data_IF_651265655292
#
_entry.id   IF_651265655292
#
_cell.length_a   1.000
_cell.length_b   1.000
_cell.length_c   1.000
_cell.angle_alpha   90.00
_cell.angle_beta   90.00
_cell.angle_gamma   90.00
#
_symmetry.space_group_name_H-M   'P 1'
#
loop_
_entity.id
_entity.type
_entity.pdbx_description
1 polymer ?
#
# COMPACT_ATOMS: atom_id res chain seq x y z
N UNK A 1 -20.32 12.98 -12.30
CA UNK A 1 -18.92 11.89 -12.42
C UNK A 1 -19.00 11.41 -10.69
N UNK A 2 -18.93 10.13 -11.18
CA UNK A 2 -18.17 9.00 -10.19
C UNK A 2 -16.83 9.28 -10.48
N UNK A 3 -15.94 9.53 -9.24
CA UNK A 3 -14.67 9.44 -9.40
C UNK A 3 -14.46 7.65 -9.18
N UNK A 4 -14.09 6.96 -10.11
CA UNK A 4 -14.14 5.16 -9.89
C UNK A 4 -13.00 5.51 -8.56
N UNK A 5 -13.50 4.68 -7.55
CA UNK A 5 -12.69 5.11 -6.12
C UNK A 5 -11.57 4.25 -6.77
N UNK A 6 -10.50 4.41 -6.46
CA UNK A 6 -9.31 3.20 -6.80
C UNK A 6 -9.18 3.39 -5.04
N UNK A 7 -9.83 2.23 -4.88
CA UNK A 7 -9.57 1.94 -3.39
C UNK A 7 -8.67 0.74 -2.82
N UNK A 8 -7.29 0.87 -3.44
CA UNK A 8 -5.89 0.46 -3.71
C UNK A 8 -5.16 1.13 -3.95
N UNK A 9 -3.66 1.21 -3.78
CA UNK A 9 -2.54 1.67 -4.41
C UNK A 9 -1.70 0.77 -5.35
N UNK A 10 -0.96 0.98 -6.13
CA UNK A 10 0.41 0.26 -6.57
C UNK A 10 1.36 -0.47 -5.84
N UNK A 11 1.95 -1.65 -5.33
CA UNK A 11 3.47 -1.44 -4.82
C UNK A 11 4.10 0.05 -5.18
N UNK A 12 4.08 0.18 -6.61
CA UNK A 12 4.91 1.79 -6.80
C UNK A 12 4.64 3.18 -6.09
N UNK A 13 3.21 3.68 -6.06
CA UNK A 13 2.34 4.39 -4.89
C UNK A 13 2.87 4.01 -3.65
N UNK A 14 2.66 2.83 -2.86
CA UNK A 14 3.09 2.73 -1.69
C UNK A 14 4.62 3.05 -1.40
N UNK A 15 5.69 2.47 -2.25
CA UNK A 15 7.39 2.69 -2.22
C UNK A 15 7.23 4.33 -2.25
N UNK A 16 6.40 4.94 -2.91
CA UNK A 16 6.85 6.95 -2.92
C UNK A 16 6.28 7.27 -2.13
N UNK A 17 4.98 6.81 -1.29
CA UNK A 17 4.24 7.35 -0.11
C UNK A 17 5.21 6.87 1.20
N UNK A 18 5.68 6.06 1.63
CA UNK A 18 6.51 5.34 1.89
C UNK A 18 8.21 6.14 2.01
N UNK A 19 8.37 6.65 0.85
CA UNK A 19 10.20 6.93 0.41
C UNK A 19 10.70 6.29 0.76
N UNK A 20 10.60 5.01 0.55
CA UNK A 20 11.44 3.80 0.17
C UNK A 20 11.26 3.47 -1.11
N UNK A 21 12.39 2.89 -1.44
CA UNK A 21 12.61 1.76 -3.24
C UNK A 21 11.33 0.72 -3.14
N UNK A 22 11.32 0.44 -4.44
CA UNK A 22 10.19 -0.58 -4.85
C UNK A 22 10.50 -1.58 -4.55
N UNK A 23 12.01 -1.91 -4.91
CA UNK A 23 12.24 -3.13 -4.87
C UNK A 23 12.11 -3.84 -3.48
N UNK A 24 13.01 -2.46 -2.50
CA UNK A 24 12.44 -2.85 -0.88
C UNK A 24 11.39 -3.09 -0.57
N UNK A 25 10.34 -2.65 -0.91
CA UNK A 25 8.59 -2.98 -0.63
C UNK A 25 8.54 -4.32 -0.82
N UNK A 26 8.75 -4.92 -2.60
CA UNK A 26 8.50 -6.03 -2.94
C UNK A 26 9.68 -7.36 -1.68
N UNK A 27 10.67 -6.88 -1.41
CA UNK A 27 11.31 -7.51 -0.56
C UNK A 27 10.87 -7.98 0.94
N UNK A 28 10.27 -6.97 1.40
CA UNK A 28 9.42 -6.91 2.41
C UNK A 28 7.89 -7.81 2.21
N UNK A 29 7.75 -7.56 1.45
CA UNK A 29 6.05 -8.21 1.07
C UNK A 29 6.69 -9.87 0.48
N UNK A 30 7.98 -10.20 0.41
CA UNK A 30 8.04 -11.79 -0.17
C UNK A 30 8.14 -12.02 0.96
N UNK A 31 9.42 -11.36 2.55
CA UNK A 31 9.57 -11.84 3.77
C UNK A 31 8.42 -11.63 4.68
N UNK A 32 7.35 -11.48 4.30
CA UNK A 32 5.94 -11.37 5.29
C UNK A 32 6.28 -10.18 6.05
N UNK A 33 6.99 -9.03 5.87
CA UNK A 33 7.49 -7.98 6.91
C UNK A 33 6.34 -7.52 7.28
N UNK A 34 5.48 -6.87 6.34
CA UNK A 34 4.69 -5.88 6.06
C UNK A 34 2.87 -6.29 5.83
N UNK A 35 2.89 -7.52 6.20
CA UNK A 35 1.75 -7.81 6.08
C UNK A 35 0.22 -7.21 6.88
N UNK A 36 0.91 -6.14 7.60
CA UNK A 36 0.12 -5.10 8.42
C UNK A 36 -0.43 -4.17 7.14
N UNK A 37 0.40 -3.88 6.07
CA UNK A 37 -0.02 -3.05 4.75
C UNK A 37 -0.51 -3.66 4.18
N UNK A 38 -1.44 -5.34 4.48
CA UNK A 38 -2.24 -6.22 3.67
C UNK A 38 -1.98 -6.20 2.23
N UNK A 39 -0.78 -6.77 1.88
CA UNK A 39 -0.74 -6.60 0.11
C UNK A 39 -1.99 -7.81 -0.52
N UNK A 40 -2.00 -7.34 -1.45
CA UNK A 40 -3.31 -8.18 -2.47
C UNK A 40 -2.63 -8.34 -3.75
N UNK A 41 -2.20 -9.77 -4.31
CA UNK A 41 -2.00 -10.20 -5.40
C UNK A 41 -2.88 -10.13 -6.52
N UNK A 42 -3.43 -9.07 -7.34
CA UNK A 42 -4.29 -9.14 -8.61
C UNK A 42 -3.57 -9.24 -9.33
N UNK A 43 -3.42 -10.94 -9.83
CA UNK A 43 -2.57 -11.25 -11.22
C UNK A 43 -1.24 -11.10 -10.91
N UNK A 44 -0.66 -10.37 -11.70
CA UNK A 44 0.88 -10.49 -11.67
C UNK A 44 1.25 -9.18 -10.76
N UNK A 45 0.53 -8.19 -10.03
CA UNK A 45 0.70 -7.02 -9.53
C UNK A 45 0.32 -7.23 -8.07
N UNK A 46 0.69 -6.16 -7.45
CA UNK A 46 0.48 -5.98 -5.49
C UNK A 46 0.30 -4.89 -5.71
N UNK A 47 -1.09 -4.65 -5.01
CA UNK A 47 -2.18 -3.73 -4.40
C UNK A 47 -2.00 -3.49 -2.82
N UNK A 48 -2.03 -2.41 -2.42
CA UNK A 48 -2.19 -2.23 -1.00
C UNK A 48 -3.64 -1.73 -0.81
N UNK A 49 -4.63 -2.12 0.02
CA UNK A 49 -5.70 -1.20 0.33
C UNK A 49 -6.03 0.11 0.98
N UNK A 50 -6.34 1.19 0.06
CA UNK A 50 -6.25 2.44 0.62
C UNK A 50 -6.38 2.88 1.42
N UNK A 51 -7.48 2.66 2.42
CA UNK A 51 -7.76 2.72 3.71
C UNK A 51 -6.66 2.08 4.55
N UNK A 52 -5.73 1.18 4.29
CA UNK A 52 -4.49 0.95 5.12
C UNK A 52 -3.33 1.68 5.21
N UNK A 53 -3.26 1.83 3.85
CA UNK A 53 -2.26 2.88 3.68
C UNK A 53 -2.65 4.24 4.27
N UNK A 54 -3.75 4.45 4.08
CA UNK A 54 -4.16 6.40 4.65
C UNK A 54 -3.82 6.10 5.99
N UNK A 55 -4.78 5.16 6.91
CA UNK A 55 -4.55 5.16 7.82
C UNK A 55 -2.86 5.01 8.55
N UNK A 56 -1.86 4.66 8.33
CA UNK A 56 -1.15 4.45 8.45
C UNK A 56 0.29 5.74 8.02
N UNK A 57 -0.32 6.48 7.09
CA UNK A 57 0.20 7.18 6.59
C UNK A 57 0.00 8.79 7.25
N UNK A 58 -1.32 8.57 7.98
CA UNK A 58 -2.04 9.71 8.64
C UNK A 58 -2.14 9.18 10.06
N UNK A 59 -1.62 9.26 10.86
CA UNK A 59 -1.87 9.54 12.51
C UNK A 59 -2.57 10.12 13.01
N UNK A 60 -3.28 11.23 12.21
CA UNK A 60 -3.89 11.79 12.77
C UNK A 60 -5.60 11.76 12.62
N UNK A 61 -5.90 10.47 11.93
CA UNK A 61 -7.18 10.01 12.01
C UNK A 61 -7.02 9.12 13.19
N UNK A 62 -7.18 9.35 14.07
CA UNK A 62 -7.26 9.41 15.93
C UNK A 62 -7.35 9.91 16.59
N UNK A 63 -8.27 10.48 16.68
CA UNK A 63 -8.70 11.85 17.57
C UNK A 63 -10.58 12.03 17.48
#
# INVERSE_FOLDING_TARGET
>A
MNPSKTQAYSAQEVAALLGIARSTLYDHVSADKVDHLHPVRVGNRTVFPKKVIDALLDPAVSA
#
